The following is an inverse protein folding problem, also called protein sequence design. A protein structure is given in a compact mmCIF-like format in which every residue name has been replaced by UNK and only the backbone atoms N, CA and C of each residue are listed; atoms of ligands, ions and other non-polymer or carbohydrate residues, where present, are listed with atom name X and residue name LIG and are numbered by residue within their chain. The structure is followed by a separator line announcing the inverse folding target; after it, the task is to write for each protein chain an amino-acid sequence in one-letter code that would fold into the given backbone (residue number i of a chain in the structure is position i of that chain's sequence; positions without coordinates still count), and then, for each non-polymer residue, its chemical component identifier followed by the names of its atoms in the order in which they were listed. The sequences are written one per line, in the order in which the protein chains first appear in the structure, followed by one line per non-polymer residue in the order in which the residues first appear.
data_IF_778434307626
#
_entry.id   IF_778434307626
#
_cell.length_a   1.000
_cell.length_b   1.000
_cell.length_c   1.000
_cell.angle_alpha   90.00
_cell.angle_beta   90.00
_cell.angle_gamma   90.00
#
_symmetry.space_group_name_H-M   'P 1'
#
loop_
_entity.id
_entity.type
_entity.pdbx_description
1 polymer ?
#
# COMPACT_ATOMS: atom_id res chain seq x y z
N UNK A 1 -0.96 -3.80 29.96
CA UNK A 1 -0.62 -4.89 28.64
C UNK A 1 0.63 -3.91 28.31
N UNK A 2 2.06 -4.76 28.66
CA UNK A 2 3.41 -3.92 28.42
C UNK A 2 3.75 -4.63 26.93
N UNK A 3 3.51 -3.20 25.97
CA UNK A 3 4.13 -3.35 24.54
C UNK A 3 5.34 -3.98 24.31
N UNK A 4 6.43 -4.27 25.21
CA UNK A 4 7.73 -4.51 25.47
C UNK A 4 8.27 -5.78 25.47
N UNK A 5 7.33 -7.06 25.96
CA UNK A 5 6.92 -8.26 26.62
C UNK A 5 8.19 -9.02 26.07
N UNK A 6 9.50 -8.50 25.20
CA UNK A 6 10.58 -9.11 24.37
C UNK A 6 11.70 -8.66 25.75
N UNK A 7 11.70 -7.44 25.86
CA UNK A 7 12.68 -6.82 26.62
C UNK A 7 12.53 -7.43 27.85
N UNK A 8 13.43 -8.32 28.75
CA UNK A 8 13.93 -8.59 30.32
C UNK A 8 13.47 -7.64 31.20
N UNK A 9 12.55 -7.24 31.98
CA UNK A 9 11.96 -6.04 32.51
C UNK A 9 12.92 -6.31 33.78
N UNK A 10 13.36 -7.15 33.96
CA UNK A 10 14.99 -7.30 35.07
C UNK A 10 16.03 -6.40 34.90
N UNK A 11 16.27 -6.42 34.19
CA UNK A 11 17.26 -5.47 33.19
C UNK A 11 17.51 -4.39 32.90
N UNK A 12 15.84 -3.64 32.75
CA UNK A 12 15.70 -2.32 32.49
C UNK A 12 15.69 -1.02 33.53
N UNK A 13 16.19 -0.14 33.34
CA UNK A 13 16.55 0.70 34.72
C UNK A 13 15.55 1.48 35.02
N UNK A 14 14.34 0.68 36.49
CA UNK A 14 13.14 1.82 36.26
C UNK A 14 13.29 3.60 36.70
N UNK A 15 14.45 4.11 36.45
CA UNK A 15 14.41 5.66 37.07
C UNK A 15 14.88 6.15 35.51
N UNK A 16 15.31 4.86 34.39
CA UNK A 16 15.65 5.48 33.12
C UNK A 16 14.89 4.58 32.14
N UNK A 17 13.57 5.28 31.23
CA UNK A 17 13.45 4.44 29.95
C UNK A 17 14.08 4.23 28.79
N UNK A 18 13.98 3.55 27.86
CA UNK A 18 14.87 3.95 26.58
C UNK A 18 14.28 4.48 25.33
N UNK A 19 15.49 5.35 25.25
CA UNK A 19 14.87 6.39 24.04
C UNK A 19 14.25 5.46 23.22
N UNK A 20 14.03 4.34 22.93
CA UNK A 20 13.36 3.64 21.90
C UNK A 20 11.60 3.63 22.30
N UNK A 21 11.59 3.42 23.49
CA UNK A 21 10.22 3.26 24.60
C UNK A 21 10.09 4.80 24.19
N UNK A 22 10.35 5.99 24.41
CA UNK A 22 10.00 7.02 23.98
C UNK A 22 9.45 7.58 22.63
N UNK A 23 10.56 7.07 21.92
CA UNK A 23 10.38 7.37 20.31
C UNK A 23 9.11 6.76 19.83
N UNK A 24 8.96 5.50 20.04
CA UNK A 24 7.58 4.62 20.55
C UNK A 24 6.49 5.67 20.24
N UNK A 25 6.30 6.15 21.56
CA UNK A 25 5.53 6.69 22.15
C UNK A 25 5.18 8.30 21.47
N UNK A 26 6.15 8.94 20.99
CA UNK A 26 5.92 9.90 20.19
C UNK A 26 5.33 9.59 18.70
N UNK A 27 5.77 8.57 18.13
CA UNK A 27 5.27 8.02 16.93
C UNK A 27 3.92 7.78 17.01
N UNK A 28 3.66 6.91 18.13
CA UNK A 28 2.03 6.47 17.95
C UNK A 28 0.95 8.11 18.23
N UNK A 29 1.89 8.75 19.14
CA UNK A 29 1.08 10.55 19.47
C UNK A 29 0.89 10.92 17.75
N UNK A 30 2.24 11.17 17.06
CA UNK A 30 1.83 12.08 16.38
C UNK A 30 0.93 11.30 14.60
N UNK A 31 0.50 10.05 15.18
CA UNK A 31 -0.32 9.50 14.34
C UNK A 31 -2.01 9.63 14.73
N UNK A 32 -1.92 10.01 16.04
CA UNK A 32 -3.25 10.28 16.36
C UNK A 32 -4.27 11.56 15.38
N UNK A 33 -3.83 12.24 15.10
CA UNK A 33 -4.08 13.79 14.39
C UNK A 33 -4.40 13.24 13.15
N UNK A 34 -3.71 12.82 12.09
CA UNK A 34 -3.91 12.44 11.02
C UNK A 34 -4.95 11.18 10.30
N UNK A 35 -5.37 9.94 11.83
CA UNK A 35 -6.04 9.06 11.93
C UNK A 35 -7.41 9.64 12.21
N UNK A 36 -7.68 10.78 12.70
CA UNK A 36 -9.11 11.45 13.15
C UNK A 36 -9.37 11.86 12.25
N UNK A 37 -8.60 12.72 11.26
CA UNK A 37 -9.15 13.59 10.22
C UNK A 37 -9.08 13.01 9.10
N UNK A 38 -8.67 11.39 8.68
CA UNK A 38 -8.93 10.58 8.14
C UNK A 38 -9.93 10.04 7.54
N UNK A 39 -10.39 9.61 9.26
CA UNK A 39 -11.98 9.35 9.74
C UNK A 39 -12.94 10.33 9.44
N UNK A 40 -13.21 11.80 10.06
CA UNK A 40 -13.99 12.89 9.82
C UNK A 40 -13.88 12.97 8.21
N UNK A 41 -13.21 13.01 7.26
CA UNK A 41 -13.17 13.52 5.88
C UNK A 41 -13.68 12.39 5.29
N UNK A 42 -13.68 11.13 5.84
CA UNK A 42 -14.16 9.60 4.84
C UNK A 42 -15.80 10.13 5.46
N UNK A 43 -16.02 10.37 6.55
CA UNK A 43 -17.47 10.35 7.02
C UNK A 43 -18.11 11.59 6.04
N UNK A 44 -17.43 12.87 6.19
CA UNK A 44 -17.50 14.23 5.56
C UNK A 44 -18.02 14.06 4.19
N UNK A 45 -17.33 13.10 3.24
CA UNK A 45 -17.84 12.91 1.66
C UNK A 45 -19.24 12.25 1.75
N UNK A 46 -19.79 11.13 3.31
CA UNK A 46 -20.97 11.13 3.12
C UNK A 46 -22.25 11.70 3.51
N UNK A 47 -21.66 12.89 4.65
CA UNK A 47 -22.67 13.64 4.98
C UNK A 47 -22.26 14.87 5.44
N UNK A 48 -21.89 15.79 4.26
CA UNK A 48 -21.86 17.05 4.22
C UNK A 48 -22.39 18.29 4.79
N UNK A 49 -23.33 18.35 4.63
CA UNK A 49 -24.30 19.04 5.95
C UNK A 49 -24.07 19.39 7.39
N UNK A 50 -23.07 18.84 8.37
CA UNK A 50 -22.73 18.72 9.81
C UNK A 50 -21.42 19.09 10.05
N UNK A 51 -21.00 17.84 9.08
CA UNK A 51 -19.68 17.26 9.39
C UNK A 51 -18.31 17.81 8.47
N UNK A 52 -19.01 18.78 7.21
CA UNK A 52 -18.16 19.94 6.51
C UNK A 52 -17.68 21.10 7.54
N UNK A 53 -18.50 21.78 8.57
CA UNK A 53 -18.21 22.33 9.73
C UNK A 53 -17.33 22.09 10.59
N UNK A 54 -17.53 20.77 11.08
CA UNK A 54 -16.15 20.11 12.11
C UNK A 54 -14.88 19.88 11.32
N UNK A 55 -15.24 19.79 9.63
CA UNK A 55 -13.20 19.11 9.08
C UNK A 55 -13.00 20.66 8.97
N UNK A 56 -13.56 21.98 8.73
CA UNK A 56 -12.94 23.25 8.25
C UNK A 56 -12.78 23.38 9.74
N UNK A 57 -12.98 23.31 11.12
CA UNK A 57 -12.36 23.53 12.21
C UNK A 57 -11.82 22.62 13.07
N UNK A 58 -11.41 21.51 12.08
CA UNK A 58 -10.29 19.89 12.83
C UNK A 58 -9.27 20.39 13.95
N UNK A 59 -8.36 21.26 13.35
CA UNK A 59 -7.41 21.45 14.01
C UNK A 59 -7.81 22.31 15.24
N UNK A 60 -8.78 23.14 15.65
CA UNK A 60 -9.23 23.49 16.74
C UNK A 60 -10.16 22.91 17.54
N UNK A 61 -10.98 21.90 17.48
CA UNK A 61 -11.76 21.09 17.95
C UNK A 61 -10.61 19.72 18.46
N UNK A 62 -9.63 19.57 17.52
CA UNK A 62 -8.79 18.50 17.75
C UNK A 62 -7.99 19.00 18.72
N UNK A 63 -7.24 20.14 19.10
CA UNK A 63 -6.83 20.86 20.21
C UNK A 63 -7.24 20.69 21.30
N UNK A 64 -8.87 21.31 21.13
CA UNK A 64 -9.31 21.18 22.48
C UNK A 64 -9.59 19.57 22.96
N UNK A 65 -10.02 18.59 21.79
CA UNK A 65 -10.38 17.13 22.19
C UNK A 65 -9.16 16.56 22.98
N UNK A 66 -8.01 16.61 22.12
CA UNK A 66 -6.35 16.31 22.60
C UNK A 66 -6.62 17.16 24.03
N UNK A 67 -6.02 18.28 24.12
CA UNK A 67 -5.48 18.93 25.54
C UNK A 67 -6.44 18.29 26.74
N UNK A 68 -7.62 18.08 26.45
CA UNK A 68 -8.77 17.36 27.35
C UNK A 68 -8.45 16.02 27.75
N UNK A 69 -7.85 15.22 26.94
CA UNK A 69 -7.53 13.98 27.11
C UNK A 69 -6.21 13.44 28.00
N UNK A 70 -5.22 14.65 27.21
CA UNK A 70 -4.23 14.92 28.00
C UNK A 70 -4.18 15.37 29.38
N UNK A 71 -4.53 16.58 29.44
CA UNK A 71 -5.05 17.11 30.96
C UNK A 71 -5.65 15.88 32.16
N UNK A 72 -6.35 15.09 31.49
CA UNK A 72 -6.96 14.04 32.17
C UNK A 72 -5.23 13.22 32.11
N UNK A 73 -5.10 12.60 31.73
CA UNK A 73 -3.78 11.51 32.17
C UNK A 73 -2.46 11.99 32.58
N UNK A 74 -2.31 13.49 32.64
CA UNK A 74 -1.30 13.94 33.02
C UNK A 74 -2.05 14.28 34.70
N UNK A 75 -2.91 14.49 35.19
CA UNK A 75 -3.43 15.04 36.15
C UNK A 75 -3.70 13.72 37.15
N UNK A 76 -4.09 12.20 36.38
CA UNK A 76 -4.17 11.36 37.42
C UNK A 76 -2.96 10.09 37.26
N UNK A 77 -2.12 10.37 35.81
CA UNK A 77 -0.92 9.17 35.74
C UNK A 77 0.38 9.85 35.43
N UNK A 78 0.31 11.18 35.38
CA UNK A 78 1.56 11.88 35.38
C UNK A 78 2.12 11.51 34.04
N UNK A 79 1.55 11.12 33.26
CA UNK A 79 2.19 10.75 31.91
C UNK A 79 0.75 10.97 30.61
N UNK A 80 1.80 11.34 29.06
CA UNK A 80 0.40 11.68 28.01
C UNK A 80 -0.46 10.74 28.24
N UNK A 81 -1.36 10.66 27.70
CA UNK A 81 -1.94 9.36 26.92
C UNK A 81 -1.41 8.22 26.33
N UNK A 82 -0.14 8.55 25.62
CA UNK A 82 0.36 7.66 24.71
C UNK A 82 1.29 7.23 25.37
N UNK A 83 2.09 7.87 26.75
CA UNK A 83 3.46 7.28 27.40
C UNK A 83 2.60 6.51 28.43
N UNK A 84 1.36 6.87 28.72
CA UNK A 84 1.19 6.12 29.55
C UNK A 84 0.92 4.61 29.09
N UNK A 85 0.29 4.50 27.66
CA UNK A 85 -0.27 3.34 26.87
C UNK A 85 1.66 2.17 26.82
N UNK A 86 2.55 3.26 26.58
CA UNK A 86 4.03 3.05 27.24
C UNK A 86 4.61 2.57 28.26
N UNK A 87 3.86 2.70 29.34
CA UNK A 87 4.34 2.32 30.76
C UNK A 87 5.37 3.42 30.98
N UNK A 88 5.08 4.54 30.44
CA UNK A 88 5.97 5.95 31.13
C UNK A 88 5.01 6.74 31.43
N UNK A 89 6.02 7.68 32.51
CA UNK A 89 5.33 9.15 33.27
C UNK A 89 6.48 10.25 33.24
N UNK A 90 6.20 11.27 33.46
CA UNK A 90 6.79 12.28 33.49
C UNK A 90 7.16 12.69 35.34
N UNK A 91 7.77 13.17 35.73
CA UNK A 91 8.09 13.56 37.39
C UNK A 91 9.05 14.58 37.24
N UNK A 92 8.89 15.37 38.44
CA UNK A 92 9.76 16.74 38.80
C UNK A 92 10.93 15.99 39.34
N UNK A 93 12.25 17.21 38.66
CA UNK A 93 13.58 16.57 39.10
C UNK A 93 13.72 16.99 40.53
N UNK A 94 13.44 15.99 41.65
CA UNK A 94 13.90 16.68 43.02
C UNK A 94 15.33 15.25 43.05
N UNK A 95 15.82 15.96 43.82
CA UNK A 95 17.01 15.19 44.77
C UNK A 95 16.89 14.16 44.95
N UNK A 96 17.45 13.60 44.91
CA UNK A 96 16.52 11.80 45.87
C UNK A 96 17.94 11.11 45.93
N UNK A 97 18.03 10.63 47.22
CA UNK A 97 18.86 9.65 47.27
C UNK A 97 18.83 8.34 47.67
N UNK A 98 19.18 7.02 46.58
CA UNK A 98 19.03 5.47 46.32
C UNK A 98 18.50 5.54 47.41
N UNK A 99 19.52 5.30 48.76
CA UNK A 99 18.75 4.81 49.77
C UNK A 99 17.33 5.27 50.30
N UNK A 100 17.18 6.05 50.30
CA UNK A 100 15.69 6.67 50.46
C UNK A 100 14.53 6.04 49.69
N UNK A 101 14.55 6.13 48.52
CA UNK A 101 13.67 5.54 47.31
C UNK A 101 13.27 4.02 48.10
N UNK A 102 14.60 3.34 48.27
CA UNK A 102 14.75 1.87 48.65
C UNK A 102 14.01 1.60 50.09
N UNK A 103 13.80 2.52 50.81
CA UNK A 103 12.96 2.76 52.02
C UNK A 103 11.68 2.97 52.04
N UNK A 104 11.54 3.72 51.61
CA UNK A 104 10.05 4.63 51.62
C UNK A 104 9.70 5.03 50.07
N UNK A 105 9.07 4.27 49.00
CA UNK A 105 8.91 4.57 47.96
C UNK A 105 7.74 5.25 47.57
N UNK A 106 6.85 4.91 48.32
CA UNK A 106 5.55 5.48 47.84
C UNK A 106 5.50 7.11 48.82
N UNK A 107 6.15 7.84 49.46
CA UNK A 107 6.66 8.94 49.86
C UNK A 107 7.50 9.85 49.16
N UNK A 108 8.69 9.05 48.52
CA UNK A 108 9.34 9.86 47.39
C UNK A 108 8.69 9.71 46.11
N UNK A 109 7.72 9.24 45.84
CA UNK A 109 6.63 8.96 44.22
C UNK A 109 5.81 10.13 44.51
N UNK A 110 5.38 10.69 45.76
CA UNK A 110 4.48 11.90 46.46
C UNK A 110 5.40 12.91 46.29
N UNK A 111 6.24 12.84 46.44
CA UNK A 111 7.16 14.47 46.24
C UNK A 111 7.69 14.43 44.42
N UNK A 112 7.43 13.36 43.75
CA UNK A 112 8.16 13.50 42.35
C UNK A 112 6.60 13.94 41.58
N UNK A 113 5.72 13.91 42.24
CA UNK A 113 4.83 14.65 41.25
C UNK A 113 4.67 15.72 40.86
N UNK A 114 4.22 16.26 39.60
CA UNK A 114 4.22 17.41 38.65
C UNK A 114 3.82 18.70 38.77
N UNK A 115 4.37 19.55 38.95
CA UNK A 115 3.82 20.47 39.50
C UNK A 115 2.52 21.64 38.77
N UNK A 116 1.49 22.22 38.55
CA UNK A 116 0.58 22.66 38.09
C UNK A 116 1.50 23.48 37.09
N UNK A 117 2.61 24.08 37.24
CA UNK A 117 3.25 24.66 35.94
C UNK A 117 3.93 23.60 34.93
N UNK A 118 4.52 22.56 35.63
CA UNK A 118 5.32 21.47 34.53
C UNK A 118 3.74 20.62 34.05
N UNK A 119 2.67 20.68 34.54
CA UNK A 119 1.76 19.96 34.12
C UNK A 119 1.08 20.68 32.84
N UNK A 120 1.02 22.23 32.84
CA UNK A 120 0.67 23.01 31.79
C UNK A 120 1.61 22.91 30.81
N UNK A 121 2.90 22.96 30.87
CA UNK A 121 4.26 22.92 30.10
C UNK A 121 3.92 21.65 29.00
N UNK A 122 3.53 20.19 30.13
CA UNK A 122 3.55 19.26 29.48
C UNK A 122 2.22 18.99 28.50
N UNK A 123 1.33 19.69 29.04
CA UNK A 123 0.43 19.57 27.72
C UNK A 123 0.76 20.51 26.89
N UNK A 124 0.98 21.41 26.92
CA UNK A 124 1.46 22.56 25.75
C UNK A 124 2.62 21.84 25.14
N UNK A 125 3.85 20.90 25.48
CA UNK A 125 4.29 19.94 24.63
C UNK A 125 4.03 19.33 23.51
N UNK A 126 2.78 18.52 24.53
CA UNK A 126 2.00 17.20 23.15
C UNK A 126 1.29 18.18 22.12
N UNK A 127 0.33 18.66 22.97
CA UNK A 127 -0.40 18.88 21.93
C UNK A 127 -0.45 20.51 21.36
N UNK A 128 0.14 21.41 21.95
CA UNK A 128 0.43 23.23 21.77
C UNK A 128 1.62 23.57 20.95
N UNK A 129 2.85 22.56 20.87
CA UNK A 129 3.53 22.54 20.11
C UNK A 129 3.56 22.25 18.43
N UNK A 130 2.88 21.00 18.39
CA UNK A 130 2.44 19.90 17.21
C UNK A 130 1.60 21.39 16.85
N UNK A 131 0.70 22.11 17.20
CA UNK A 131 -0.70 22.93 16.81
C UNK A 131 0.10 24.63 15.86
N UNK A 132 0.89 24.44 16.80
CA UNK A 132 1.78 26.25 16.81
C UNK A 132 2.57 26.15 15.73
N UNK A 133 3.11 24.61 15.66
CA UNK A 133 4.59 24.38 14.53
C UNK A 133 3.26 24.26 13.55
N UNK A 134 2.59 23.84 12.97
CA UNK A 134 1.71 23.50 11.89
C UNK A 134 0.83 24.89 11.70
N UNK A 135 0.52 25.92 12.54
CA UNK A 135 -0.23 27.20 12.08
C UNK A 135 1.21 28.28 11.53
N UNK A 136 2.27 28.08 12.52
CA UNK A 136 3.16 29.10 12.03
C UNK A 136 4.29 28.51 10.52
N UNK A 137 4.46 27.42 10.61
CA UNK A 137 4.84 26.68 9.40
C UNK A 137 4.48 27.09 8.13
N UNK A 138 2.55 27.18 8.33
CA UNK A 138 1.72 27.57 7.18
C UNK A 138 1.67 29.12 6.94
N UNK A 139 1.89 29.36 7.70
CA UNK A 139 1.80 31.24 7.59
C UNK A 139 3.34 31.63 7.52
N UNK A 140 4.33 30.80 7.33
CA UNK A 140 5.54 30.60 6.75
C UNK A 140 5.91 30.51 5.29
N UNK A 141 5.14 29.78 5.20
CA UNK A 141 4.88 29.26 3.63
C UNK A 141 3.91 30.15 2.50
N UNK A 142 3.04 31.02 3.52
CA UNK A 142 2.36 32.06 2.24
C UNK A 142 3.20 33.16 2.40
N UNK A 143 3.51 33.40 3.17
CA UNK A 143 4.32 34.88 3.75
C UNK A 143 5.88 35.01 2.86
N UNK A 144 6.71 33.61 3.00
CA UNK A 144 7.54 33.21 2.12
C UNK A 144 7.63 33.37 0.61
N UNK A 145 6.67 32.99 0.08
CA UNK A 145 6.04 33.35 -1.01
C UNK A 145 6.02 34.31 -1.95
N UNK A 146 5.37 35.46 -1.12
CA UNK A 146 4.92 36.45 -1.50
C UNK A 146 6.28 37.58 -1.08
N UNK A 147 7.42 37.04 -0.25
CA UNK A 147 8.54 37.57 0.31
C UNK A 147 9.16 37.13 -1.21
N UNK A 148 9.83 35.81 -1.99
CA UNK A 148 10.22 36.22 -2.74
C UNK A 148 9.47 36.73 -3.90
N UNK A 149 8.32 37.12 -4.47
CA UNK A 149 8.05 37.37 -5.12
C UNK A 149 7.78 39.02 -5.36
N UNK A 150 8.39 39.13 -4.44
CA UNK A 150 8.42 41.07 -3.94
C UNK A 150 7.00 41.73 -4.06
N UNK A 151 5.73 40.71 -3.70
CA UNK A 151 4.63 41.10 -3.56
C UNK A 151 4.31 41.53 -1.83
N UNK A 152 5.54 41.38 -1.28
CA UNK A 152 5.55 41.95 0.14
C UNK A 152 6.20 42.98 0.14
N UNK A 153 6.41 44.18 -0.19
CA UNK A 153 7.08 45.04 -0.44
C UNK A 153 6.16 47.01 -0.09
N UNK A 154 6.94 47.41 0.34
CA UNK A 154 5.90 48.65 1.05
C UNK A 154 5.97 49.86 -0.02
N UNK A 155 4.93 50.06 -0.35
CA UNK A 155 4.60 50.65 -1.24
C UNK A 155 4.50 52.76 -0.97
N UNK A 156 4.85 53.52 -1.46
CA UNK A 156 4.17 55.07 -0.85
C UNK A 156 2.61 55.24 -0.72
N UNK A 157 2.12 54.66 -1.58
CA UNK A 157 0.71 54.52 -1.57
C UNK A 157 -0.25 53.96 0.10
N UNK A 158 0.42 53.27 0.12
CA UNK A 158 0.30 52.19 1.96
C UNK A 158 0.15 52.94 2.94
N UNK A 159 -1.09 52.84 4.12
CA UNK A 159 -1.11 53.34 5.34
C UNK A 159 0.23 53.00 5.93
N UNK A 160 0.41 53.68 6.86
CA UNK A 160 1.54 53.79 7.89
C UNK A 160 1.62 52.23 8.95
N UNK A 161 0.35 52.06 9.31
CA UNK A 161 -0.25 50.84 9.50
C UNK A 161 -0.02 49.88 8.74
N UNK A 162 -0.30 49.54 7.39
CA UNK A 162 -0.33 49.01 6.42
C UNK A 162 1.76 48.82 6.18
N UNK A 163 1.96 49.16 6.07
CA UNK A 163 3.71 49.49 5.86
C UNK A 163 4.50 48.68 7.12
N UNK A 164 3.70 48.98 8.74
CA UNK A 164 4.17 48.24 9.61
C UNK A 164 4.34 46.63 9.85
N UNK A 165 2.78 46.49 9.52
CA UNK A 165 2.47 44.99 9.54
C UNK A 165 3.17 44.35 7.83
N UNK A 166 3.62 44.93 6.88
CA UNK A 166 4.09 44.55 5.90
C UNK A 166 6.33 43.96 6.20
N UNK A 167 6.28 44.93 6.82
CA UNK A 167 7.63 45.03 7.87
C UNK A 167 7.77 43.99 8.48
N UNK A 168 6.64 43.71 9.63
CA UNK A 168 6.56 43.01 10.67
C UNK A 168 6.66 41.13 10.00
N UNK A 169 5.77 41.25 8.38
CA UNK A 169 5.65 40.02 8.03
C UNK A 169 6.81 39.37 7.51
N UNK A 170 8.28 40.73 7.24
CA UNK A 170 8.91 40.56 6.38
C UNK A 170 10.06 40.24 7.40
N UNK A 171 9.88 40.39 8.60
CA UNK A 171 11.08 40.27 9.65
C UNK A 171 10.65 39.05 9.86
N UNK A 172 9.20 38.44 10.65
CA UNK A 172 8.61 37.44 10.51
C UNK A 172 9.58 35.81 9.46
N UNK A 173 9.38 36.16 8.48
CA UNK A 173 9.87 35.41 7.76
C UNK A 173 11.60 34.85 7.70
N UNK A 174 12.40 36.26 8.04
CA UNK A 174 13.97 36.10 7.97
C UNK A 174 13.74 35.33 9.22
N UNK A 175 12.94 35.53 10.41
CA UNK A 175 13.61 35.49 11.99
C UNK A 175 13.11 33.68 11.68
N UNK A 176 11.82 33.59 11.64
CA UNK A 176 10.93 32.08 11.76
C UNK A 176 12.04 31.05 11.63
N UNK A 177 13.02 30.97 10.15
CA UNK A 177 13.94 29.62 10.06
C UNK A 177 14.92 29.42 11.03
N UNK A 178 15.67 30.74 11.61
CA UNK A 178 16.39 30.72 13.35
C UNK A 178 15.99 30.04 14.17
N UNK A 179 14.71 30.55 14.47
CA UNK A 179 14.13 29.61 15.72
C UNK A 179 13.86 28.47 15.25
N UNK A 180 12.82 28.14 14.65
CA UNK A 180 12.57 26.35 14.21
C UNK A 180 14.25 25.79 14.60
N UNK A 181 14.93 26.22 13.71
CA UNK A 181 16.25 25.62 13.98
C UNK A 181 17.03 25.56 15.20
N UNK A 182 16.88 26.53 15.90
CA UNK A 182 17.61 26.27 17.40
C UNK A 182 16.61 25.64 18.14
N UNK A 183 15.02 25.56 18.14
CA UNK A 183 14.19 24.37 18.50
C UNK A 183 14.78 23.02 18.47
N UNK A 184 15.15 22.51 17.39
CA UNK A 184 15.29 21.63 16.76
C UNK A 184 17.04 21.24 17.11
N UNK A 185 17.95 21.60 17.30
CA UNK A 185 18.99 21.87 18.00
C UNK A 185 19.24 21.56 19.13
N UNK A 186 18.21 22.46 19.84
CA UNK A 186 18.09 22.39 21.51
C UNK A 186 17.37 20.52 21.56
N UNK A 187 16.79 20.35 20.81
CA UNK A 187 15.99 18.79 21.02
C UNK A 187 16.87 18.10 20.82
N UNK A 188 17.93 18.35 19.83
CA UNK A 188 18.99 17.20 19.48
C UNK A 188 19.75 17.22 20.80
N UNK A 189 20.74 18.09 21.27
CA UNK A 189 21.47 18.50 22.34
C UNK A 189 20.89 17.99 23.16
N UNK A 190 19.02 18.09 23.93
CA UNK A 190 18.82 17.26 25.03
C UNK A 190 18.81 15.61 24.90
N UNK A 191 18.36 15.12 23.61
CA UNK A 191 18.48 14.07 23.58
C UNK A 191 20.12 12.94 23.83
N UNK A 192 21.50 13.83 23.08
CA UNK A 192 22.87 13.48 23.36
C UNK A 192 22.85 13.54 24.72
N UNK A 193 22.67 14.44 25.25
CA UNK A 193 22.77 14.38 26.84
C UNK A 193 22.12 13.62 27.65
N UNK A 194 20.61 13.01 26.74
CA UNK A 194 20.30 11.60 27.86
C UNK A 194 20.78 10.62 27.43
N UNK A 195 21.63 10.17 26.57
CA UNK A 195 21.85 9.66 25.57
C UNK A 195 23.34 9.00 26.61
N UNK A 196 24.05 10.24 26.74
CA UNK A 196 24.97 10.55 27.24
C UNK A 196 25.38 9.99 28.92
N UNK A 197 24.06 9.68 29.78
CA UNK A 197 23.27 9.37 31.16
C UNK A 197 23.44 10.68 31.51
N UNK A 198 23.91 11.81 31.59
CA UNK A 198 23.47 13.22 32.18
C UNK A 198 22.72 14.11 32.51
N UNK A 199 21.69 13.35 31.65
CA UNK A 199 20.28 13.95 31.78
C UNK A 199 18.94 12.79 31.54
N UNK A 200 17.86 13.29 32.59
CA UNK A 200 16.61 12.09 32.18
C UNK A 200 15.45 12.58 31.54
N UNK A 201 16.03 13.99 31.03
CA UNK A 201 14.94 14.58 30.42
C UNK A 201 14.90 14.35 28.69
N UNK A 202 14.93 14.08 27.64
CA UNK A 202 15.02 13.79 26.07
C UNK A 202 14.55 15.14 25.60
N UNK A 203 13.75 16.26 26.01
CA UNK A 203 13.25 16.69 24.96
C UNK A 203 13.57 18.39 25.85
N UNK A 204 13.60 19.33 24.81
CA UNK A 204 14.16 20.95 25.56
C UNK A 204 12.97 21.38 26.42
N UNK A 205 12.22 20.96 26.21
CA UNK A 205 11.13 21.59 27.11
C UNK A 205 10.73 20.80 28.70
N UNK A 206 10.90 19.57 28.56
CA UNK A 206 10.96 18.94 29.82
C UNK A 206 12.25 18.85 30.87
N UNK A 207 13.40 19.09 29.73
CA UNK A 207 14.55 19.79 30.88
C UNK A 207 15.05 21.06 31.06
N UNK A 208 14.37 22.12 30.42
CA UNK A 208 14.00 23.35 30.96
C UNK A 208 13.27 24.16 32.20
N UNK A 209 12.20 22.97 32.13
CA UNK A 209 11.54 22.95 33.63
C UNK A 209 11.58 21.75 34.26
N UNK A 210 12.56 21.14 34.20
CA UNK A 210 13.15 20.34 35.28
C UNK A 210 12.47 19.13 35.24
N UNK A 211 12.15 18.15 34.48
CA UNK A 211 11.23 17.24 34.33
C UNK A 211 11.72 16.14 34.10
N UNK A 212 12.06 14.80 34.72
CA UNK A 212 12.45 13.78 34.06
C UNK A 212 11.10 12.52 33.69
N UNK A 213 11.39 11.72 33.01
CA UNK A 213 11.25 10.18 32.25
C UNK A 213 11.25 9.36 33.08
N UNK A 214 10.30 8.37 33.61
CA UNK A 214 10.50 7.61 34.97
C UNK A 214 9.39 5.88 34.27
N UNK A 215 9.57 5.24 34.73
CA UNK A 215 8.76 4.06 34.33
C UNK A 215 7.55 4.10 35.39
N UNK A 216 6.22 3.75 35.20
CA UNK A 216 5.28 3.56 35.99
C UNK A 216 5.71 2.51 36.76
N UNK A 217 5.07 2.83 38.14
CA UNK A 217 5.33 1.74 39.17
C UNK A 217 4.20 1.23 40.16
N UNK A 218 4.67 0.08 40.54
CA UNK A 218 3.34 -0.48 41.29
C UNK A 218 2.44 0.80 42.20
N UNK A 219 3.37 1.65 42.70
CA UNK A 219 2.36 2.49 43.41
C UNK A 219 1.40 3.51 42.25
N UNK A 220 1.67 3.83 41.52
CA UNK A 220 0.78 4.53 40.61
C UNK A 220 -0.29 3.65 40.02
N UNK A 221 -0.04 2.51 39.88
CA UNK A 221 -1.26 1.61 39.39
C UNK A 221 -2.33 1.45 41.04
N UNK A 222 -1.70 0.85 41.53
CA UNK A 222 -2.32 1.14 42.92
C UNK A 222 -3.19 2.33 43.33
N UNK A 223 -2.88 3.19 43.31
CA UNK A 223 -3.61 4.46 43.51
C UNK A 223 -4.35 5.25 42.43
N UNK A 224 -4.50 4.29 41.31
CA UNK A 224 -5.59 4.99 39.98
C UNK A 224 -6.86 3.14 40.09
N UNK A 225 -5.69 2.25 40.44
CA UNK A 225 -6.62 1.08 40.62
C UNK A 225 -8.27 1.77 41.30
N UNK A 226 -9.46 1.88 40.37
CA UNK A 226 -10.96 1.49 41.22
C UNK A 226 -11.04 0.85 42.64
N UNK A 227 -10.58 1.37 43.61
CA UNK A 227 -11.51 0.84 44.92
C UNK A 227 -12.10 -0.21 44.49
N UNK A 228 -12.33 -1.06 44.97
CA UNK A 228 -13.60 -2.01 45.06
C UNK A 228 -14.58 -1.15 45.99
N UNK A 229 -15.47 -0.53 45.54
CA UNK A 229 -17.07 -0.05 46.69
C UNK A 229 -17.40 -1.28 47.15
N UNK A 230 -17.06 -1.71 48.15
CA UNK A 230 -17.46 -2.71 49.04
C UNK A 230 -19.09 -2.10 49.29
N UNK A 231 -19.84 -2.95 48.82
CA UNK A 231 -21.58 -2.37 48.33
C UNK A 231 -22.10 -2.65 49.96
N UNK A 232 -21.58 -1.90 51.21
CA UNK A 232 -22.32 -1.34 51.87
C UNK A 232 -23.31 -1.29 51.26
N UNK A 233 -24.61 -1.76 51.66
CA UNK A 233 -26.08 -1.70 50.83
C UNK A 233 -26.18 -0.24 51.99
N UNK A 234 -27.02 0.55 50.86
CA UNK A 234 -27.24 2.06 51.62
C UNK A 234 -28.33 1.30 52.86
N UNK A 235 -28.19 1.95 53.59
CA UNK A 235 -29.32 1.42 55.07
C UNK A 235 -29.91 2.96 54.49
N UNK A 236 -31.03 2.69 53.82
CA UNK A 236 -32.11 3.72 53.22
C UNK A 236 -33.14 4.26 54.41
N UNK A 237 -32.70 5.56 54.98
CA UNK A 237 -33.43 5.81 56.29
C UNK A 237 -34.69 7.10 55.50
N UNK A 238 -34.78 7.34 53.85
CA UNK A 238 -35.53 8.90 53.35
C UNK A 238 -35.99 8.05 52.43
N UNK A 239 -37.27 8.57 52.15
CA UNK A 239 -37.67 7.73 50.76
C UNK A 239 -37.35 9.20 49.67
N UNK A 240 -36.99 8.14 48.74
CA UNK A 240 -36.34 9.04 47.06
C UNK A 240 -37.13 10.24 46.82
N UNK A 241 -36.49 11.26 46.29
CA UNK A 241 -37.19 12.57 45.19
C UNK A 241 -37.22 12.15 44.23
N UNK A 242 -37.86 12.75 43.02
CA UNK A 242 -38.78 12.26 41.97
C UNK A 242 -37.82 12.26 40.61
N UNK A 243 -36.31 13.33 40.96
CA UNK A 243 -35.54 13.54 40.30
C UNK A 243 -34.56 11.66 40.49
N UNK A 244 -34.33 11.67 41.90
CA UNK A 244 -33.33 10.59 42.05
C UNK A 244 -34.07 9.28 41.71
N UNK A 245 -35.48 9.12 41.65
CA UNK A 245 -35.94 8.12 40.83
C UNK A 245 -35.79 8.04 39.51
N UNK A 246 -35.44 9.16 38.64
CA UNK A 246 -35.64 9.40 37.52
C UNK A 246 -33.63 9.15 37.01
N UNK A 247 -32.77 9.27 37.91
CA UNK A 247 -31.54 9.45 37.62
C UNK A 247 -31.28 7.46 38.12
N UNK A 248 -31.93 6.80 38.95
CA UNK A 248 -32.09 5.46 39.03
C UNK A 248 -32.74 4.55 38.05
N UNK A 249 -33.69 5.41 37.57
CA UNK A 249 -34.16 4.62 36.05
C UNK A 249 -32.91 4.83 34.67
N UNK A 250 -32.58 6.25 34.70
CA UNK A 250 -31.35 6.08 33.53
C UNK A 250 -29.82 5.56 34.16
N UNK A 251 -29.57 5.49 35.04
CA UNK A 251 -28.48 4.23 35.63
C UNK A 251 -28.93 2.85 35.40
N UNK A 252 -30.14 2.55 36.24
CA UNK A 252 -30.08 0.97 35.76
C UNK A 252 -30.78 0.35 34.63
N UNK A 253 -31.18 1.29 34.20
CA UNK A 253 -32.02 0.54 32.51
C UNK A 253 -30.95 1.01 30.99
N UNK A 254 -30.10 2.36 31.21
CA UNK A 254 -29.07 2.90 30.14
C UNK A 254 -28.11 2.52 30.61
N UNK A 255 -27.25 2.52 31.60
CA UNK A 255 -26.08 2.76 31.92
C UNK A 255 -25.31 1.24 32.16
N UNK A 256 -25.78 0.30 33.14
CA UNK A 256 -25.98 -0.87 33.32
C UNK A 256 -25.76 -1.89 31.56
N UNK A 257 -26.72 -1.74 31.20
CA UNK A 257 -26.84 -3.08 30.35
C UNK A 257 -25.48 -2.02 29.00
N UNK A 258 -25.51 -0.88 28.80
CA UNK A 258 -24.25 -0.16 27.53
C UNK A 258 -22.85 -0.45 28.38
N UNK A 259 -22.81 -0.60 29.82
CA UNK A 259 -21.23 -0.99 30.38
C UNK A 259 -21.10 -2.10 30.14
N UNK A 260 -22.03 -3.10 30.08
CA UNK A 260 -22.16 -4.31 29.97
C UNK A 260 -21.45 -4.88 28.41
N UNK A 261 -22.27 -4.24 27.93
CA UNK A 261 -22.25 -4.52 26.70
C UNK A 261 -20.61 -4.43 25.55
N UNK A 262 -20.00 -2.52 26.62
CA UNK A 262 -18.71 -1.92 26.20
C UNK A 262 -17.96 -3.18 26.76
N UNK A 263 -17.58 -3.79 27.75
CA UNK A 263 -17.22 -4.70 28.29
C UNK A 263 -17.36 -6.41 27.43
N UNK A 264 -18.11 -6.55 26.90
CA UNK A 264 -18.07 -7.76 25.88
C UNK A 264 -17.12 -7.35 24.95
N UNK A 265 -17.76 -6.21 24.27
CA UNK A 265 -17.22 -5.36 23.27
C UNK A 265 -15.42 -5.36 23.44
N UNK A 266 -15.37 -4.97 24.66
CA UNK A 266 -13.80 -4.62 24.97
C UNK A 266 -12.89 -6.48 25.01
N UNK A 267 -13.91 -7.13 25.77
CA UNK A 267 -13.25 -8.44 26.37
C UNK A 267 -13.07 -9.19 25.60
N UNK A 268 -14.36 -9.79 24.94
CA UNK A 268 -14.47 -11.27 24.13
C UNK A 268 -14.25 -10.10 22.64
N UNK A 269 -14.83 -9.35 22.22
CA UNK A 269 -15.19 -9.34 20.53
C UNK A 269 -13.84 -8.87 19.91
N UNK A 270 -13.04 -8.22 21.02
CA UNK A 270 -11.98 -6.99 20.21
C UNK A 270 -10.64 -7.89 20.65
N UNK A 271 -10.27 -8.99 21.69
CA UNK A 271 -9.59 -9.62 21.22
C UNK A 271 -9.82 -10.73 20.35
N UNK A 272 -10.70 -11.72 20.59
CA UNK A 272 -11.33 -12.01 18.91
C UNK A 272 -11.11 -11.52 17.60
N UNK A 273 -11.33 -10.31 17.35
CA UNK A 273 -11.06 -9.30 16.49
C UNK A 273 -9.61 -9.46 16.22
N UNK A 274 -8.87 -9.48 17.51
CA UNK A 274 -7.55 -8.98 16.82
C UNK A 274 -6.76 -10.49 16.42
N UNK A 275 -7.60 -11.77 16.79
CA UNK A 275 -6.77 -13.10 16.98
C UNK A 275 -7.33 -13.39 15.19
N UNK A 276 -8.36 -12.96 15.12
CA UNK A 276 -8.84 -12.74 13.26
C UNK A 276 -8.10 -12.07 12.63
N UNK A 277 -7.98 -11.12 12.91
CA UNK A 277 -6.99 -9.84 11.77
C UNK A 277 -5.80 -10.74 11.92
N UNK A 278 -4.67 -11.09 13.23
CA UNK A 278 -3.56 -11.51 13.30
C UNK A 278 -3.68 -12.74 12.44
N UNK A 279 -4.66 -13.50 12.46
CA UNK A 279 -4.99 -15.11 11.88
C UNK A 279 -5.33 -15.01 10.16
N UNK A 280 -5.79 -13.61 9.68
CA UNK A 280 -5.59 -13.10 8.81
C UNK A 280 -4.34 -12.79 7.83
N UNK A 281 -3.73 -11.68 8.65
CA UNK A 281 -2.95 -11.44 8.65
C UNK A 281 -1.43 -12.34 8.47
N UNK A 282 -1.32 -13.45 9.34
CA UNK A 282 -0.52 -14.90 9.24
C UNK A 282 -0.95 -15.00 8.28
N UNK A 283 -2.49 -15.75 7.70
CA UNK A 283 -3.00 -16.96 6.40
C UNK A 283 -2.34 -15.88 5.01
N UNK A 284 -2.30 -14.47 5.01
CA UNK A 284 -1.66 -14.16 3.64
C UNK A 284 -0.04 -13.95 3.60
N UNK A 285 0.33 -13.35 4.76
CA UNK A 285 1.82 -13.38 5.08
C UNK A 285 2.40 -14.54 4.86
N UNK A 286 1.57 -15.92 5.68
CA UNK A 286 2.41 -17.34 5.73
C UNK A 286 2.25 -17.96 4.08
N UNK A 287 3.28 -18.87 4.23
CA UNK A 287 2.97 -19.88 2.67
C UNK A 287 1.74 -20.99 3.44
N UNK A 288 1.17 -20.83 3.82
CA UNK A 288 -0.09 -21.96 4.32
C UNK A 288 -0.84 -22.11 3.73
N UNK A 289 -1.47 -20.58 2.78
CA UNK A 289 -2.17 -21.33 1.44
C UNK A 289 -1.62 -22.10 0.39
N UNK A 290 -0.05 -21.55 0.34
CA UNK A 290 0.59 -22.38 -0.88
C UNK A 290 1.04 -23.81 -0.02
N UNK A 291 1.33 -24.11 1.18
CA UNK A 291 1.29 -25.03 1.98
C UNK A 291 0.02 -26.17 1.76
N UNK A 292 -0.90 -25.68 2.04
CA UNK A 292 -2.33 -26.43 2.10
C UNK A 292 -2.54 -26.65 0.32
N UNK A 293 -2.33 -25.42 -0.44
CA UNK A 293 -2.51 -25.87 -2.21
C UNK A 293 -1.72 -27.02 -2.66
N UNK A 294 -0.09 -27.54 -1.89
CA UNK A 294 0.79 -28.45 -2.11
C UNK A 294 0.15 -29.86 -1.57
N UNK A 295 0.00 -29.50 -0.08
CA UNK A 295 -0.59 -30.86 0.29
C UNK A 295 -2.08 -31.27 0.04
N UNK A 296 -3.40 -30.57 -0.59
CA UNK A 296 -4.18 -30.65 -0.98
C UNK A 296 -4.37 -31.41 -2.93
N UNK A 297 -3.24 -31.46 -3.30
CA UNK A 297 -2.96 -32.11 -4.40
C UNK A 297 -2.41 -31.36 -5.40
N UNK A 298 -1.10 -31.91 -6.15
CA UNK A 298 -0.86 -31.67 -7.53
C UNK A 298 -2.42 -32.84 -8.27
N UNK A 299 -2.99 -31.60 -8.75
CA UNK A 299 -3.94 -31.55 -9.82
C UNK A 299 -4.17 -30.16 -11.11
N UNK A 300 -3.69 -29.40 -10.37
CA UNK A 300 -3.24 -27.58 -10.94
C UNK A 300 -2.11 -27.10 -10.77
N UNK A 301 -1.00 -27.89 -10.24
CA UNK A 301 0.60 -27.05 -10.60
C UNK A 301 1.12 -26.89 -11.79
N UNK A 302 0.28 -26.46 -12.85
CA UNK A 302 0.73 -25.71 -14.11
C UNK A 302 1.56 -24.88 -13.34
N UNK A 303 2.70 -24.60 -12.98
CA UNK A 303 3.86 -23.50 -12.29
C UNK A 303 3.64 -23.00 -13.44
N UNK A 304 2.94 -21.88 -13.49
CA UNK A 304 2.99 -20.64 -14.85
C UNK A 304 4.53 -20.09 -14.37
N UNK A 305 5.73 -20.65 -15.38
CA UNK A 305 7.06 -19.96 -14.90
C UNK A 305 6.87 -18.75 -15.09
N UNK A 306 8.02 -18.18 -14.72
CA UNK A 306 8.12 -16.47 -14.41
C UNK A 306 7.75 -15.45 -16.09
N UNK A 307 7.93 -14.91 -15.90
CA UNK A 307 7.28 -14.09 -16.92
C UNK A 307 8.51 -14.37 -17.99
N UNK A 308 9.89 -14.29 -17.76
CA UNK A 308 11.17 -14.29 -17.97
C UNK A 308 11.45 -15.89 -18.74
N UNK A 309 11.17 -16.95 -17.87
CA UNK A 309 11.17 -18.17 -18.21
C UNK A 309 9.64 -18.49 -19.02
N UNK A 310 8.43 -17.80 -19.53
CA UNK A 310 7.82 -17.87 -20.39
C UNK A 310 8.19 -17.00 -21.36
N UNK A 311 9.02 -16.41 -21.55
CA UNK A 311 9.83 -15.90 -22.92
C UNK A 311 10.10 -16.85 -23.43
N UNK A 312 11.57 -17.47 -22.69
CA UNK A 312 12.63 -18.24 -23.04
C UNK A 312 12.07 -19.35 -23.28
N UNK A 313 10.66 -19.59 -22.35
CA UNK A 313 10.78 -21.07 -23.48
C UNK A 313 9.27 -20.94 -24.43
N UNK A 314 8.97 -19.90 -24.49
CA UNK A 314 7.83 -19.09 -25.76
C UNK A 314 8.61 -19.08 -27.02
N UNK A 315 10.30 -18.63 -26.94
CA UNK A 315 11.25 -18.64 -28.00
C UNK A 315 11.62 -20.13 -28.35
N UNK A 316 12.28 -20.45 -27.45
CA UNK A 316 12.70 -22.21 -27.52
C UNK A 316 11.80 -23.02 -27.92
N UNK A 317 10.02 -22.71 -27.75
CA UNK A 317 9.31 -23.91 -28.57
C UNK A 317 8.72 -23.18 -29.63
N UNK A 318 9.07 -21.46 -30.17
CA UNK A 318 8.98 -21.37 -30.95
C UNK A 318 10.23 -21.78 -32.00
N UNK A 319 11.42 -21.91 -31.44
CA UNK A 319 12.30 -22.54 -32.22
C UNK A 319 12.22 -23.55 -32.23
N UNK A 320 12.29 -24.33 -31.60
CA UNK A 320 11.75 -26.65 -31.87
C UNK A 320 10.65 -26.82 -32.71
N UNK A 321 9.79 -25.72 -32.63
CA UNK A 321 8.73 -26.11 -33.59
C UNK A 321 9.41 -25.00 -35.19
N UNK A 322 10.32 -24.45 -35.18
CA UNK A 322 10.67 -24.11 -36.84
C UNK A 322 12.38 -25.12 -36.64
N UNK A 323 12.49 -25.77 -36.01
CA UNK A 323 13.48 -27.00 -36.10
C UNK A 323 12.74 -27.78 -36.58
N UNK A 324 11.31 -28.64 -36.30
CA UNK A 324 10.72 -29.60 -36.50
C UNK A 324 10.00 -29.12 -37.71
N UNK A 325 9.50 -28.26 -38.68
CA UNK A 325 8.90 -27.96 -39.44
C UNK A 325 9.80 -27.10 -40.54
N UNK A 326 11.16 -27.35 -40.74
CA UNK A 326 12.22 -27.20 -42.05
C UNK A 326 12.87 -28.58 -42.18
N UNK A 327 12.45 -29.55 -42.99
CA UNK A 327 13.11 -30.03 -44.40
C UNK A 327 13.92 -29.13 -44.48
N UNK A 328 15.12 -29.01 -44.39
CA UNK A 328 15.92 -27.61 -45.30
C UNK A 328 16.00 -29.35 -46.47
N UNK A 329 15.35 -28.44 -47.84
CA UNK A 329 15.66 -29.09 -49.01
C UNK A 329 16.68 -28.60 -49.07
N UNK A 330 18.01 -29.73 -49.73
CA UNK A 330 19.08 -29.36 -50.51
C UNK A 330 18.41 -29.83 -51.58
N UNK A 331 18.79 -29.02 -52.93
CA UNK A 331 18.65 -28.88 -54.15
C UNK A 331 18.90 -30.31 -54.82
N UNK A 332 18.49 -31.47 -55.15
CA UNK A 332 18.69 -32.47 -55.58
C UNK A 332 18.60 -32.50 -57.23
N UNK A 333 18.99 -33.53 -57.56
CA UNK A 333 18.61 -34.41 -58.90
C UNK A 333 17.09 -33.81 -59.42
N UNK A 334 16.45 -33.97 -58.49
CA UNK A 334 15.26 -34.49 -58.65
C UNK A 334 14.08 -33.24 -58.41
N UNK A 335 13.35 -32.95 -58.95
CA UNK A 335 12.56 -32.12 -58.94
C UNK A 335 11.40 -32.50 -57.73
N UNK A 336 10.77 -31.46 -57.05
CA UNK A 336 9.86 -31.33 -55.70
C UNK A 336 8.30 -31.63 -56.17
N UNK A 337 8.25 -31.01 -57.30
CA UNK A 337 6.78 -30.79 -57.87
C UNK A 337 6.50 -32.21 -58.80
N UNK A 338 6.98 -33.03 -59.50
CA UNK A 338 6.62 -34.47 -60.01
C UNK A 338 7.74 -35.12 -59.53
N UNK A 339 8.51 -34.99 -58.54
CA UNK A 339 9.13 -36.17 -58.11
C UNK A 339 9.94 -37.10 -59.05
N UNK A 340 10.43 -36.48 -60.53
CA UNK A 340 10.97 -37.07 -61.29
C UNK A 340 12.44 -36.55 -61.36
N UNK A 341 13.38 -36.74 -62.31
CA UNK A 341 15.13 -36.31 -62.48
C UNK A 341 14.70 -35.38 -63.47
N UNK A 342 15.39 -34.02 -63.05
CA UNK A 342 15.16 -32.81 -63.61
C UNK A 342 15.39 -32.68 -65.06
N UNK A 343 14.76 -32.58 -66.19
CA UNK A 343 14.66 -32.17 -67.66
C UNK A 343 15.29 -30.79 -68.34
N UNK A 344 14.57 -30.31 -67.53
CA UNK A 344 14.54 -28.65 -68.05
C UNK A 344 14.52 -27.39 -66.46
N UNK A 345 15.66 -27.78 -65.76
CA UNK A 345 15.74 -26.95 -64.21
C UNK A 345 16.10 -25.24 -64.43
N UNK A 346 14.49 -25.23 -64.30
CA UNK A 346 14.36 -23.53 -63.95
C UNK A 346 14.39 -23.29 -62.36
N UNK A 347 15.56 -21.87 -61.95
CA UNK A 347 15.41 -21.20 -60.90
C UNK A 347 14.33 -20.17 -60.57
N UNK A 348 13.62 -20.18 -59.04
CA UNK A 348 13.09 -19.30 -58.73
C UNK A 348 13.31 -18.49 -57.63
N UNK A 349 13.00 -16.80 -57.25
CA UNK A 349 13.02 -15.96 -56.62
C UNK A 349 13.84 -16.86 -55.19
N UNK A 350 13.65 -17.81 -54.67
CA UNK A 350 13.94 -18.33 -53.14
C UNK A 350 15.01 -19.32 -53.16
N UNK A 351 15.23 -19.43 -54.54
CA UNK A 351 17.09 -20.44 -54.35
C UNK A 351 16.54 -21.68 -54.76
N UNK A 352 15.01 -22.29 -55.22
CA UNK A 352 15.12 -23.69 -55.14
C UNK A 352 14.53 -23.70 -57.00
N UNK A 353 15.42 -25.19 -56.81
CA UNK A 353 15.14 -25.54 -58.96
C UNK A 353 14.04 -26.42 -58.52
N UNK A 354 13.45 -26.89 -59.62
CA UNK A 354 12.29 -27.11 -60.69
C UNK A 354 12.43 -27.48 -61.91
N UNK A 355 11.60 -28.21 -62.72
CA UNK A 355 11.62 -28.27 -64.12
C UNK A 355 10.52 -26.78 -64.44
N UNK A 356 10.68 -26.31 -65.90
CA UNK A 356 10.27 -25.32 -65.96
C UNK A 356 8.98 -25.22 -65.86
N UNK A 357 8.59 -26.53 -66.68
CA UNK A 357 6.89 -26.29 -66.89
C UNK A 357 6.21 -26.76 -65.64
N UNK A 358 6.58 -27.63 -65.00
CA UNK A 358 6.10 -27.94 -63.47
C UNK A 358 6.02 -26.78 -62.76
N UNK A 359 7.05 -25.78 -62.81
CA UNK A 359 6.57 -25.06 -61.70
C UNK A 359 6.05 -23.92 -61.88
N UNK A 360 5.82 -23.26 -63.64
CA UNK A 360 5.00 -22.74 -64.76
C UNK A 360 3.89 -22.94 -64.34
N UNK A 361 3.06 -23.92 -64.40
CA UNK A 361 2.35 -24.32 -64.45
C UNK A 361 1.40 -24.09 -63.18
N UNK A 362 2.18 -24.45 -61.96
CA UNK A 362 2.03 -24.03 -60.57
C UNK A 362 1.87 -22.79 -60.40
N UNK A 363 2.66 -22.29 -61.03
CA UNK A 363 2.13 -20.38 -60.58
C UNK A 363 0.89 -20.12 -60.91
N UNK A 364 0.79 -20.23 -62.24
CA UNK A 364 -0.40 -20.06 -62.97
C UNK A 364 -1.75 -20.37 -62.12
N UNK A 365 -1.73 -21.98 -61.78
CA UNK A 365 -2.91 -22.39 -60.76
C UNK A 365 -2.67 -22.33 -59.28
N UNK A 366 -1.36 -21.52 -58.77
CA UNK A 366 -1.33 -20.93 -57.02
C UNK A 366 -2.61 -20.48 -56.54
N UNK A 367 -3.40 -19.53 -56.97
CA UNK A 367 -4.46 -18.94 -56.56
C UNK A 367 -6.00 -20.02 -56.04
N UNK A 368 -5.60 -21.25 -56.34
CA UNK A 368 -6.63 -22.08 -56.66
C UNK A 368 -5.78 -23.25 -55.30
N UNK A 369 -4.68 -23.77 -56.05
CA UNK A 369 -4.11 -24.65 -55.00
C UNK A 369 -4.08 -24.27 -53.85
N UNK A 370 -3.94 -23.18 -53.08
CA UNK A 370 -3.40 -22.56 -51.76
C UNK A 370 -4.97 -22.20 -51.30
N UNK A 371 -6.03 -21.74 -52.45
CA UNK A 371 -7.26 -21.70 -51.50
C UNK A 371 -7.81 -22.55 -51.43
N UNK A 372 -7.34 -24.13 -51.77
CA UNK A 372 -8.15 -25.44 -51.39
C UNK A 372 -7.33 -25.89 -50.40
N UNK A 373 -5.88 -25.56 -50.28
CA UNK A 373 -4.98 -26.05 -49.18
C UNK A 373 -5.49 -25.47 -47.41
N UNK A 374 -6.08 -24.27 -47.37
CA UNK A 374 -6.65 -23.65 -46.78
C UNK A 374 -7.86 -24.21 -46.13
N UNK A 375 -8.21 -24.09 -47.11
CA UNK A 375 -10.03 -24.95 -46.52
C UNK A 375 -9.78 -26.66 -46.33
N UNK A 376 -8.57 -27.25 -46.68
CA UNK A 376 -8.75 -28.66 -45.89
C UNK A 376 -8.03 -28.39 -44.25
N UNK A 377 -7.61 -27.32 -44.42
CA UNK A 377 -6.42 -27.37 -43.19
C UNK A 377 -8.17 -26.72 -42.17
N UNK A 378 -8.52 -25.84 -42.23
CA UNK A 378 -9.92 -24.93 -41.61
C UNK A 378 -10.65 -26.52 -41.16
N UNK A 379 -11.11 -27.53 -42.34
CA UNK A 379 -11.75 -28.88 -41.78
C UNK A 379 -10.83 -29.47 -40.44
N UNK A 380 -9.81 -29.96 -40.74
CA UNK A 380 -8.88 -30.84 -40.47
C UNK A 380 -8.32 -29.73 -38.70
N UNK A 381 -8.75 -28.44 -38.27
CA UNK A 381 -8.73 -27.88 -37.05
C UNK A 381 -10.12 -27.83 -36.36
N UNK A 382 -11.42 -28.08 -36.91
CA UNK A 382 -12.34 -28.09 -36.35
C UNK A 382 -13.14 -29.37 -35.69
N UNK A 383 -12.35 -30.82 -36.66
CA UNK A 383 -12.56 -31.97 -36.62
C UNK A 383 -12.07 -32.26 -35.32
N UNK A 384 -10.96 -31.68 -34.83
CA UNK A 384 -10.19 -31.88 -33.64
C UNK A 384 -10.60 -31.77 -32.06
N UNK A 385 -11.43 -30.80 -31.99
CA UNK A 385 -12.07 -30.01 -30.60
C UNK A 385 -13.55 -30.73 -30.31
N UNK A 386 -13.50 -31.68 -30.60
CA UNK A 386 -14.74 -32.83 -30.53
C UNK A 386 -15.13 -34.30 -30.68
N UNK A 387 -14.38 -34.91 -29.84
CA UNK A 387 -14.55 -36.93 -29.81
C UNK A 387 -14.52 -36.80 -28.52
N UNK A 388 -15.51 -37.55 -27.48
CA UNK A 388 -16.20 -38.34 -27.40
C UNK A 388 -17.32 -38.71 -27.04
N UNK A 389 -18.55 -39.22 -27.37
CA UNK A 389 -18.57 -40.60 -27.83
C UNK A 389 -19.45 -41.21 -29.46
N UNK A 390 -19.31 -42.48 -29.48
CA UNK A 390 -19.99 -43.07 -30.40
C UNK A 390 -21.59 -42.61 -30.83
N UNK A 391 -21.90 -42.82 -31.71
CA UNK A 391 -22.25 -43.82 -33.36
C UNK A 391 -22.53 -43.55 -34.07
N UNK A 392 -22.69 -43.73 -35.73
CA UNK A 392 -23.48 -44.20 -36.65
C UNK A 392 -24.37 -43.51 -37.17
N UNK A 393 -24.61 -42.67 -38.26
CA UNK A 393 -25.20 -42.77 -39.25
C UNK A 393 -24.76 -42.19 -40.89
N UNK A 394 -24.53 -43.00 -41.77
CA UNK A 394 -24.37 -42.52 -43.48
C UNK A 394 -25.51 -41.63 -43.89
N UNK A 395 -25.26 -40.64 -44.65
CA UNK A 395 -26.26 -40.47 -45.56
C UNK A 395 -25.58 -39.60 -46.22
N UNK A 396 -25.29 -40.07 -47.47
CA UNK A 396 -24.91 -39.21 -49.01
C UNK A 396 -25.45 -38.27 -48.77
N UNK A 397 -24.98 -36.60 -49.16
CA UNK A 397 -25.74 -35.92 -49.96
C UNK A 397 -24.74 -34.91 -50.44
N UNK A 398 -25.13 -34.77 -52.03
CA UNK A 398 -24.50 -34.62 -53.22
C UNK A 398 -23.74 -32.90 -52.86
N UNK A 399 -22.68 -32.65 -53.18
CA UNK A 399 -21.81 -31.83 -52.96
C UNK A 399 -22.84 -30.55 -54.14
N UNK A 400 -23.60 -29.77 -54.31
CA UNK A 400 -23.43 -28.53 -54.60
C UNK A 400 -22.48 -27.80 -55.03
N UNK A 401 -21.98 -27.38 -55.99
CA UNK A 401 -20.57 -26.56 -56.33
C UNK A 401 -21.17 -25.27 -56.13
N UNK A 402 -21.10 -24.48 -55.24
CA UNK A 402 -21.18 -22.88 -55.49
C UNK A 402 -20.05 -22.04 -55.72
N UNK A 403 -20.29 -21.15 -56.77
CA UNK A 403 -18.77 -20.78 -56.72
C UNK A 403 -17.82 -20.05 -56.01
N UNK A 404 -17.00 -20.72 -54.99
CA UNK A 404 -16.09 -20.12 -54.18
C UNK A 404 -15.35 -18.63 -54.77
N UNK A 405 -15.63 -17.64 -53.83
CA UNK A 405 -14.57 -16.46 -54.27
C UNK A 405 -13.34 -16.68 -54.12
N UNK A 406 -12.60 -16.81 -55.10
CA UNK A 406 -11.44 -17.58 -54.94
C UNK A 406 -10.25 -16.15 -54.53
N UNK A 407 -9.48 -16.23 -53.27
CA UNK A 407 -8.92 -15.16 -52.66
C UNK A 407 -7.31 -15.03 -53.74
N UNK A 408 -7.72 -14.46 -54.70
CA UNK A 408 -6.18 -14.15 -55.53
C UNK A 408 -5.39 -13.38 -54.76
N UNK A 409 -4.80 -12.70 -53.70
CA UNK A 409 -4.29 -12.30 -52.90
C UNK A 409 -3.20 -13.44 -52.36
N UNK A 410 -3.74 -14.74 -51.91
CA UNK A 410 -3.54 -16.13 -51.94
C UNK A 410 -2.25 -16.90 -52.54
N UNK A 411 -2.62 -16.18 -54.42
CA UNK A 411 -1.36 -16.66 -55.22
C UNK A 411 -0.13 -16.28 -55.40
N UNK A 412 0.27 -16.79 -55.83
CA UNK A 412 2.17 -16.40 -56.42
C UNK A 412 2.86 -16.67 -55.36
N UNK A 413 3.12 -18.05 -54.72
CA UNK A 413 3.71 -18.44 -53.58
C UNK A 413 4.74 -19.70 -53.98
N UNK A 414 5.78 -19.76 -53.43
CA UNK A 414 6.45 -20.61 -53.44
C UNK A 414 5.80 -22.24 -52.92
N UNK A 415 5.83 -23.10 -53.69
CA UNK A 415 5.36 -24.74 -53.50
C UNK A 415 6.35 -24.90 -52.05
N UNK A 416 7.36 -24.80 -51.92
CA UNK A 416 8.25 -25.57 -50.53
C UNK A 416 8.12 -24.61 -49.35
N UNK A 417 8.23 -22.64 -49.91
CA UNK A 417 8.61 -22.48 -48.56
C UNK A 417 7.46 -21.51 -47.84
N UNK A 418 6.48 -21.54 -49.14
CA UNK A 418 5.10 -20.62 -48.69
C UNK A 418 5.29 -19.08 -49.17
N UNK A 419 6.62 -18.39 -49.11
CA UNK A 419 7.01 -17.00 -49.46
C UNK A 419 6.12 -16.52 -50.79
N UNK A 420 5.70 -15.58 -50.37
CA UNK A 420 5.27 -14.56 -52.09
C UNK A 420 6.47 -14.25 -52.74
N UNK A 421 6.47 -14.94 -53.98
CA UNK A 421 7.52 -14.08 -55.21
C UNK A 421 7.18 -12.99 -55.94
N UNK A 422 8.63 -12.63 -55.79
CA UNK A 422 8.28 -10.79 -56.28
C UNK A 422 7.49 -10.32 -57.64
N UNK A 423 8.33 -11.60 -58.71
CA UNK A 423 7.92 -11.62 -59.77
C UNK A 423 6.55 -12.27 -60.42
N UNK A 424 5.86 -12.95 -59.40
CA UNK A 424 4.78 -13.30 -59.66
C UNK A 424 3.68 -11.99 -59.46
N UNK A 425 2.32 -11.43 -60.53
CA UNK A 425 1.66 -10.43 -59.89
C UNK A 425 0.51 -10.85 -60.96
N UNK A 426 -0.63 -10.82 -60.45
CA UNK A 426 -2.13 -10.77 -61.29
C UNK A 426 -2.14 -9.72 -61.77
N UNK A 427 -2.70 -10.22 -63.01
CA UNK A 427 -2.73 -9.14 -64.22
C UNK A 427 -4.51 -9.19 -63.94
N UNK A 428 -4.91 -8.01 -63.33
CA UNK A 428 -6.70 -7.82 -63.35
C UNK A 428 -7.37 -7.69 -64.63
N UNK A 429 -7.03 -7.19 -65.54
CA UNK A 429 -7.36 -7.04 -66.61
C UNK A 429 -7.68 -8.24 -67.88
N UNK A 430 -6.38 -9.63 -67.57
CA UNK A 430 -6.00 -10.63 -69.12
C UNK A 430 -7.24 -11.76 -67.45
N UNK A 431 -7.10 -11.94 -66.24
CA UNK A 431 -7.57 -12.82 -65.16
C UNK A 431 -6.34 -13.85 -65.58
N UNK A 432 -5.49 -13.86 -65.72
CA UNK A 432 -4.11 -14.37 -65.56
C UNK A 432 -2.83 -13.75 -64.62
N UNK A 433 -1.83 -15.10 -63.62
CA UNK A 433 -0.71 -14.77 -63.38
C UNK A 433 0.11 -14.37 -64.16
N UNK A 434 0.64 -12.94 -64.77
CA UNK A 434 1.70 -12.62 -65.47
C UNK A 434 3.19 -13.40 -64.22
N UNK A 435 3.96 -14.10 -64.65
CA UNK A 435 4.90 -14.56 -63.83
C UNK A 435 6.34 -14.43 -64.82
N UNK A 436 7.14 -13.57 -64.08
CA UNK A 436 8.40 -12.99 -64.05
C UNK A 436 9.31 -13.85 -63.45
N UNK A 437 10.20 -13.68 -63.54
CA UNK A 437 11.69 -14.34 -62.69
C UNK A 437 11.63 -15.91 -61.85
N UNK A 438 11.13 -16.18 -63.11
CA UNK A 438 11.63 -17.61 -63.27
C UNK A 438 12.45 -17.89 -64.57
N UNK A 439 14.01 -17.98 -64.51
CA UNK A 439 15.22 -18.36 -64.60
C UNK A 439 15.32 -19.60 -65.11
N UNK A 440 15.85 -20.20 -66.28
CA UNK A 440 16.15 -21.57 -66.94
C UNK A 440 17.29 -21.60 -66.48
N UNK A 441 17.90 -22.37 -66.20
CA UNK A 441 19.36 -22.91 -65.80
C UNK A 441 19.90 -23.73 -67.21
N UNK A 442 20.49 -22.66 -67.84
CA UNK A 442 21.13 -23.29 -69.42
C UNK A 442 22.34 -24.38 -69.08
N UNK A 443 22.35 -25.50 -69.04
CA UNK A 443 23.85 -26.55 -68.70
C UNK A 443 24.52 -26.69 -70.30
#
# INVERSE_FOLDING_TARGET
MEYYSSLDASQLDSERPTLFEIISSNQLEALLSPSLRYILVHYASKYPKYLLRVNNRFDEINLILRSFIEWYFLKYWQGSFTENFYGLKRVNQTLTNNKLTSMVPSMVEERRQLTNLQLLVSIFEVTGVAYLSEKLNYRYEVWYTKYITNQLDTHESNSDRENLTIKLKRKFVEIYPYLQSSYRVGNFITILLYLSGNSKSPSLLTYLFRMNFARLNQYDYSKNEPVPVQETGPIEIAPPTSLESMIRFLTTNISKPTINLIKFILGTFFPGAIFTLKFLEWWNNSDFSSKLAKNQGNVLDFTLPPPSTLTAALTASRQEKRKKNKRRYTSGKVCPLCKKELTNPAIIETGYVFDYSCIYNYLEKSHIIVSNRVKSKEKDEDEKDYSDEEQEEIVEVEKKEEPTKIDINKGGRCPITGKKLLGCKWNSIKEEWEIEGIRRLIF
#
